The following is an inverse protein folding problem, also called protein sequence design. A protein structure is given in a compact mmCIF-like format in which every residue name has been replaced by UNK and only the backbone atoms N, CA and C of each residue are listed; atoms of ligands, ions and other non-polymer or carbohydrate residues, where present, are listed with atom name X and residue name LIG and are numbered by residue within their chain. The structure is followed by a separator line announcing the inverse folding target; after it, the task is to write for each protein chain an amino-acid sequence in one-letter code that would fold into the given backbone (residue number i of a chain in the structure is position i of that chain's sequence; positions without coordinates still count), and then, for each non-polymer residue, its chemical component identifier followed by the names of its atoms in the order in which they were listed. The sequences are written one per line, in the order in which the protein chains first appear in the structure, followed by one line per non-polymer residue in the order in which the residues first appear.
data_IF_603964302383
#
_entry.id   IF_603964302383
#
_cell.length_a   1.000
_cell.length_b   1.000
_cell.length_c   1.000
_cell.angle_alpha   90.00
_cell.angle_beta   90.00
_cell.angle_gamma   90.00
#
_symmetry.space_group_name_H-M   'P 1'
#
loop_
_entity.id
_entity.type
_entity.pdbx_description
1 polymer ?
#
# COMPACT_ATOMS: atom_id res chain seq x y z
N UNK A 1 -49.75 38.17 -53.58
CA UNK A 1 -48.08 38.96 -52.84
C UNK A 1 -49.41 39.64 -52.11
N UNK A 2 -49.38 39.75 -50.63
CA UNK A 2 -49.24 40.58 -49.46
C UNK A 2 -49.36 40.10 -48.04
N UNK A 3 -48.13 41.00 -47.40
CA UNK A 3 -48.06 40.56 -45.92
C UNK A 3 -48.75 41.25 -45.17
N UNK A 4 -49.22 41.35 -44.01
CA UNK A 4 -49.09 41.73 -42.73
C UNK A 4 -49.10 40.98 -41.50
N UNK A 5 -48.33 40.72 -40.99
CA UNK A 5 -48.40 41.84 -39.49
C UNK A 5 -48.96 41.45 -38.51
N UNK A 6 -49.62 40.63 -37.19
CA UNK A 6 -48.97 40.56 -35.71
C UNK A 6 -49.91 41.24 -34.86
N UNK A 7 -49.96 41.14 -33.85
CA UNK A 7 -50.28 41.47 -32.68
C UNK A 7 -51.69 40.86 -31.88
N UNK A 8 -51.70 40.10 -30.94
CA UNK A 8 -51.32 40.04 -29.79
C UNK A 8 -52.27 39.14 -28.58
N UNK A 9 -51.47 38.32 -27.48
CA UNK A 9 -51.73 37.95 -26.19
C UNK A 9 -53.39 37.56 -25.90
N UNK A 10 -53.04 36.32 -25.57
CA UNK A 10 -53.72 35.93 -24.62
C UNK A 10 -52.45 34.98 -23.60
N UNK A 11 -52.74 34.99 -22.53
CA UNK A 11 -52.04 34.21 -21.50
C UNK A 11 -53.15 33.49 -20.90
N UNK A 12 -52.72 32.01 -20.95
CA UNK A 12 -53.82 31.39 -20.09
C UNK A 12 -52.60 30.61 -19.37
N UNK A 13 -52.34 30.28 -18.15
CA UNK A 13 -51.54 29.50 -17.23
C UNK A 13 -51.96 27.65 -17.32
N UNK A 14 -51.70 27.11 -17.66
CA UNK A 14 -51.39 25.16 -17.51
C UNK A 14 -50.09 25.06 -16.68
N UNK A 15 -49.63 24.50 -15.35
CA UNK A 15 -48.33 24.09 -14.57
C UNK A 15 -49.22 22.45 -15.11
N UNK A 16 -47.53 22.14 -15.94
CA UNK A 16 -47.40 20.42 -15.55
C UNK A 16 -46.29 20.01 -15.54
N UNK A 17 -45.85 19.51 -13.96
CA UNK A 17 -45.29 19.13 -13.62
C UNK A 17 -44.34 17.91 -14.41
N UNK A 18 -42.52 18.02 -14.42
CA UNK A 18 -42.13 17.25 -15.22
C UNK A 18 -40.22 16.98 -14.74
N UNK A 19 -40.12 17.63 -13.65
CA UNK A 19 -38.68 17.77 -13.37
C UNK A 19 -38.28 16.24 -12.73
N UNK A 20 -37.91 15.96 -14.03
CA UNK A 20 -36.30 14.38 -13.46
C UNK A 20 -35.40 14.82 -13.95
N UNK A 21 -34.74 15.07 -12.66
CA UNK A 21 -33.50 15.58 -12.42
C UNK A 21 -32.87 13.96 -11.40
N UNK A 22 -32.12 13.61 -12.63
CA UNK A 22 -31.41 11.93 -11.85
C UNK A 22 -30.17 12.47 -10.87
N UNK A 23 -30.57 11.72 -9.73
CA UNK A 23 -29.69 11.81 -8.98
C UNK A 23 -29.14 12.57 -8.22
N UNK A 24 -28.61 12.88 -6.99
CA UNK A 24 -28.50 13.22 -5.43
C UNK A 24 -26.86 12.47 -5.62
N UNK A 25 -26.12 13.26 -5.72
CA UNK A 25 -24.88 12.43 -5.26
C UNK A 25 -24.95 12.64 -4.13
N UNK A 26 -24.84 11.30 -3.79
CA UNK A 26 -24.91 10.57 -2.23
C UNK A 26 -23.35 10.73 -1.84
N UNK A 27 -22.43 11.46 -1.46
CA UNK A 27 -21.51 11.94 -1.10
C UNK A 27 -20.86 10.30 -0.29
N UNK A 28 -20.88 9.17 -1.08
CA UNK A 28 -20.37 8.29 0.22
C UNK A 28 -18.78 8.86 0.94
N UNK A 29 -19.09 10.07 2.17
CA UNK A 29 -18.10 10.09 2.90
C UNK A 29 -17.43 9.14 3.38
N UNK A 30 -16.47 7.70 2.95
CA UNK A 30 -16.92 6.59 3.93
C UNK A 30 -15.81 5.51 3.89
N UNK A 31 -15.39 5.53 2.20
CA UNK A 31 -14.31 5.07 1.32
C UNK A 31 -13.56 5.63 0.56
N UNK A 32 -13.48 6.99 0.62
CA UNK A 32 -12.27 7.93 0.15
C UNK A 32 -10.63 7.29 1.19
N UNK A 33 -11.53 7.37 2.35
CA UNK A 33 -9.80 7.32 3.11
C UNK A 33 -8.98 5.92 2.69
N UNK A 34 -9.69 4.58 2.88
CA UNK A 34 -9.25 3.47 2.72
C UNK A 34 -8.81 3.25 1.31
N UNK A 35 -9.92 3.48 0.12
CA UNK A 35 -9.01 3.72 -0.91
C UNK A 35 -7.84 4.28 -1.54
N UNK A 36 -7.87 5.28 -0.91
CA UNK A 36 -6.23 6.04 -0.97
C UNK A 36 -5.25 5.37 -0.11
N UNK A 37 -5.34 4.78 0.98
CA UNK A 37 -4.45 3.80 1.85
C UNK A 37 -4.08 2.94 0.87
N UNK A 38 -5.05 2.09 0.21
CA UNK A 38 -4.94 1.29 -0.53
C UNK A 38 -4.44 1.22 -1.67
N UNK A 39 -4.57 2.72 -2.36
CA UNK A 39 -3.70 3.11 -3.95
C UNK A 39 -2.17 3.30 -3.45
N UNK A 40 -2.00 3.45 -2.08
CA UNK A 40 -0.15 3.93 -1.56
C UNK A 40 0.16 2.72 -1.60
N UNK A 41 -0.15 1.57 -1.27
CA UNK A 41 0.19 0.41 -0.63
C UNK A 41 0.57 -0.16 -1.90
N UNK A 42 -0.31 -0.01 -2.92
CA UNK A 42 -0.24 -0.92 -4.09
C UNK A 42 1.07 0.01 -4.86
N UNK A 43 1.37 1.54 -4.94
CA UNK A 43 2.69 2.00 -5.26
C UNK A 43 3.30 1.56 -4.53
N UNK A 44 3.58 1.26 -2.96
CA UNK A 44 4.60 0.83 -2.55
C UNK A 44 5.27 -0.19 -2.80
N UNK A 45 4.24 -1.56 -3.18
CA UNK A 45 4.58 -2.92 -3.10
C UNK A 45 5.22 -2.73 -4.62
N UNK A 46 4.78 -1.88 -5.60
CA UNK A 46 5.02 -1.83 -6.96
C UNK A 46 6.01 -0.93 -7.08
N UNK A 47 6.68 -0.20 -5.66
CA UNK A 47 8.32 0.39 -6.35
C UNK A 47 8.89 -0.61 -5.76
N UNK A 48 8.38 -1.50 -4.72
CA UNK A 48 9.34 -2.19 -3.77
C UNK A 48 10.05 -3.27 -5.09
N UNK A 49 9.07 -3.97 -5.51
CA UNK A 49 9.55 -4.71 -7.01
C UNK A 49 10.22 -4.41 -7.83
N UNK A 50 10.75 -2.86 -8.44
CA UNK A 50 11.14 -2.58 -9.20
C UNK A 50 12.63 -2.61 -8.78
N UNK A 51 12.58 -3.12 -7.43
CA UNK A 51 14.47 -3.53 -7.47
C UNK A 51 14.56 -5.16 -6.77
N UNK A 52 14.17 -6.13 -7.37
CA UNK A 52 14.13 -7.45 -7.76
C UNK A 52 15.37 -7.55 -8.40
N UNK A 53 16.37 -8.73 -7.71
CA UNK A 53 17.35 -9.16 -7.90
C UNK A 53 18.68 -7.88 -7.95
N UNK A 54 18.11 -6.61 -6.96
CA UNK A 54 19.37 -5.46 -7.00
C UNK A 54 20.04 -6.16 -5.49
N UNK A 55 21.56 -6.49 -6.08
CA UNK A 55 22.32 -6.48 -4.65
C UNK A 55 21.98 -6.39 -3.40
N UNK A 56 22.52 -6.91 -2.28
CA UNK A 56 22.59 -6.24 -0.98
C UNK A 56 23.90 -5.39 -0.52
N UNK A 57 23.45 -4.50 0.08
CA UNK A 57 24.55 -3.43 0.29
C UNK A 57 24.38 -2.99 1.99
N UNK A 58 24.87 -3.12 2.63
CA UNK A 58 24.54 -2.58 3.73
C UNK A 58 24.49 -0.98 4.15
N UNK A 59 23.08 -0.31 4.41
CA UNK A 59 23.27 0.64 4.63
C UNK A 59 23.06 1.23 3.27
N UNK A 60 22.51 0.28 2.24
CA UNK A 60 22.35 0.84 0.59
C UNK A 60 20.53 0.94 0.52
N UNK A 61 20.25 1.85 -0.53
CA UNK A 61 18.72 2.82 -0.56
C UNK A 61 18.55 2.93 -2.07
N UNK A 62 19.26 2.23 -3.26
CA UNK A 62 19.45 2.40 -4.24
C UNK A 62 19.94 0.97 -5.01
N UNK A 63 19.49 1.08 -6.31
CA UNK A 63 19.86 0.13 -7.46
C UNK A 63 21.25 -0.64 -7.52
N UNK A 64 22.02 -0.09 -6.75
CA UNK A 64 23.81 -0.13 -6.89
C UNK A 64 23.91 -1.20 -5.74
N UNK A 65 22.98 -1.24 -4.99
CA UNK A 65 22.41 -1.49 -3.71
C UNK A 65 21.83 -1.62 -2.66
N UNK A 66 21.10 -2.16 -1.85
CA UNK A 66 20.09 -2.37 -1.49
C UNK A 66 20.33 -3.25 0.53
N UNK A 67 20.03 -2.78 1.77
CA UNK A 67 19.48 -3.48 2.69
C UNK A 67 18.05 -3.67 2.75
N UNK A 68 17.48 -4.55 4.05
CA UNK A 68 16.40 -5.12 4.13
C UNK A 68 15.72 -3.92 4.38
N UNK A 69 15.79 -3.19 5.37
CA UNK A 69 15.38 -1.56 5.56
C UNK A 69 15.19 -0.63 4.85
N UNK A 70 16.83 -0.37 3.87
CA UNK A 70 16.68 0.53 2.72
C UNK A 70 15.57 0.01 1.68
N UNK A 71 15.37 -0.73 1.24
CA UNK A 71 14.15 -1.62 0.60
C UNK A 71 13.13 -1.11 0.94
N UNK A 72 12.30 -1.15 2.21
CA UNK A 72 10.89 -0.75 2.78
C UNK A 72 11.57 0.70 3.07
N UNK A 73 12.38 1.76 3.67
CA UNK A 73 12.24 2.92 3.61
C UNK A 73 12.20 3.64 2.43
N UNK A 74 12.98 3.40 1.31
CA UNK A 74 12.85 3.89 0.14
C UNK A 74 11.35 3.70 -0.45
N UNK A 75 10.89 2.38 -0.62
CA UNK A 75 9.41 2.63 -0.86
C UNK A 75 8.37 3.21 -0.98
N UNK A 76 8.43 3.07 0.79
CA UNK A 76 7.29 3.90 1.93
C UNK A 76 7.76 5.42 1.45
N UNK A 77 8.78 5.80 1.61
CA UNK A 77 9.03 7.03 0.99
C UNK A 77 8.51 7.62 -0.39
N UNK A 78 8.66 7.16 -1.13
CA UNK A 78 7.66 7.11 -3.12
C UNK A 78 6.38 8.17 -2.67
N UNK A 79 5.83 7.23 -1.69
CA UNK A 79 4.56 7.65 -1.38
C UNK A 79 4.58 8.26 -0.26
N UNK A 80 5.32 9.38 0.49
CA UNK A 80 6.15 10.27 1.56
C UNK A 80 5.06 9.68 2.34
N UNK A 81 5.32 8.84 2.93
CA UNK A 81 5.36 7.59 4.07
C UNK A 81 6.78 8.16 5.19
N UNK A 82 6.70 7.92 6.24
CA UNK A 82 7.83 8.55 6.47
C UNK A 82 7.92 7.17 7.87
N UNK A 83 9.21 6.50 7.37
CA UNK A 83 9.86 5.45 8.06
C UNK A 83 11.09 5.81 9.35
N UNK A 84 11.23 5.24 10.48
CA UNK A 84 12.85 4.71 10.74
C UNK A 84 13.37 4.16 9.62
N UNK A 85 14.97 4.20 9.32
CA UNK A 85 15.89 4.02 8.73
C UNK A 85 16.30 2.16 9.19
N UNK A 86 16.00 2.62 10.54
CA UNK A 86 16.15 0.60 11.05
C UNK A 86 15.15 -0.30 10.88
N UNK A 87 15.38 -1.09 10.91
CA UNK A 87 14.27 -1.82 11.22
C UNK A 87 13.52 -2.68 12.13
N UNK A 88 14.36 -2.73 13.48
CA UNK A 88 14.04 -2.65 14.59
C UNK A 88 13.34 -1.18 14.91
N UNK A 89 13.79 -0.52 14.99
CA UNK A 89 12.73 1.19 14.69
C UNK A 89 11.60 1.17 13.99
N UNK A 90 11.85 0.55 12.90
CA UNK A 90 10.32 0.61 12.24
C UNK A 90 9.30 -0.59 12.95
N UNK A 91 9.75 -1.66 13.39
CA UNK A 91 8.96 -2.69 14.51
C UNK A 91 8.30 -2.21 15.53
N UNK A 92 8.81 -0.84 15.61
CA UNK A 92 8.00 0.31 16.97
C UNK A 92 7.39 0.76 16.87
N UNK A 93 6.17 0.96 14.84
CA UNK A 93 5.84 1.84 14.17
C UNK A 93 4.70 0.89 14.16
N UNK A 94 3.43 1.59 14.16
CA UNK A 94 1.97 1.70 13.04
C UNK A 94 1.44 0.27 14.23
N UNK A 95 0.40 -0.62 13.64
CA UNK A 95 -0.50 -1.16 14.69
C UNK A 95 -0.05 -2.89 14.85
N UNK A 96 0.15 -3.59 15.56
CA UNK A 96 0.60 -4.80 15.58
C UNK A 96 -0.51 -5.72 15.05
N UNK A 97 -0.32 -6.52 14.26
CA UNK A 97 -1.10 -7.44 13.36
C UNK A 97 -0.84 -9.15 13.42
N UNK A 98 -1.42 -9.88 13.54
CA UNK A 98 -1.73 -11.28 13.73
C UNK A 98 -1.49 -11.50 12.34
N UNK A 99 -0.31 -12.89 12.45
CA UNK A 99 0.75 -13.85 11.19
C UNK A 99 -0.74 -13.81 9.88
N UNK A 100 -1.69 -14.24 10.48
CA UNK A 100 -2.99 -14.87 9.49
C UNK A 100 -3.71 -13.21 9.00
N UNK A 101 -3.81 -12.53 9.52
CA UNK A 101 -4.75 -11.26 8.85
C UNK A 101 -3.62 -10.35 8.68
N UNK A 102 -2.32 -10.79 8.09
CA UNK A 102 -1.42 -9.88 7.48
C UNK A 102 -1.84 -9.72 5.68
N UNK A 103 -1.93 -8.57 5.30
CA UNK A 103 -2.63 -8.19 4.12
C UNK A 103 -1.08 -7.65 3.36
N UNK A 104 -1.40 -7.33 1.96
CA UNK A 104 -0.62 -6.44 1.54
C UNK A 104 -0.26 -5.21 1.94
N UNK A 105 1.30 -4.61 2.03
CA UNK A 105 1.65 -3.83 2.28
C UNK A 105 2.28 -3.45 4.06
N UNK A 106 1.80 -4.89 4.28
CA UNK A 106 2.02 -4.82 5.90
C UNK A 106 3.88 -5.40 6.09
N UNK A 107 4.38 -5.01 7.17
CA UNK A 107 5.18 -5.69 7.24
C UNK A 107 6.24 -6.34 8.19
N UNK A 108 6.77 -7.14 7.71
CA UNK A 108 7.03 -8.71 8.68
C UNK A 108 8.42 -8.33 8.94
N UNK A 109 8.64 -9.25 10.24
CA UNK A 109 9.88 -8.36 11.12
C UNK A 109 10.96 -10.14 11.43
N UNK A 110 11.91 -9.64 11.30
CA UNK A 110 12.44 -11.38 11.56
C UNK A 110 13.47 -11.29 12.43
N UNK A 111 14.25 -12.09 13.00
CA UNK A 111 15.40 -12.29 13.83
C UNK A 111 16.26 -13.45 13.15
N UNK A 112 17.08 -13.08 12.68
CA UNK A 112 18.28 -13.94 11.49
C UNK A 112 19.15 -14.32 12.06
N UNK A 113 20.02 -13.34 13.24
CA UNK A 113 20.66 -13.44 14.03
C UNK A 113 20.58 -14.38 15.32
N UNK A 114 20.64 -15.45 15.55
CA UNK A 114 20.15 -16.33 16.59
C UNK A 114 21.08 -15.82 17.92
N UNK A 115 21.97 -15.13 18.10
CA UNK A 115 23.24 -14.87 18.77
C UNK A 115 22.68 -13.37 19.54
N UNK A 116 21.63 -12.63 19.02
CA UNK A 116 21.33 -11.58 19.26
C UNK A 116 19.64 -11.60 19.64
N UNK A 117 19.15 -11.33 20.93
CA UNK A 117 17.50 -11.10 21.01
C UNK A 117 17.01 -9.83 20.10
N UNK A 118 17.22 -9.76 19.35
CA UNK A 118 17.01 -7.98 18.38
C UNK A 118 16.62 -8.03 16.74
N UNK A 119 15.37 -7.71 16.97
CA UNK A 119 14.78 -7.64 14.96
C UNK A 119 16.04 -6.88 14.49
N UNK A 120 16.57 -7.66 13.50
CA UNK A 120 17.70 -7.11 12.46
C UNK A 120 16.95 -7.16 11.44
N UNK A 121 15.77 -7.99 10.71
CA UNK A 121 15.36 -7.89 9.49
C UNK A 121 14.08 -7.47 8.94
N UNK A 122 13.37 -6.84 8.02
CA UNK A 122 12.29 -6.72 7.81
C UNK A 122 11.83 -7.01 6.29
N UNK A 123 10.63 -7.38 6.03
CA UNK A 123 10.27 -7.74 4.53
C UNK A 123 8.92 -6.87 4.63
N UNK A 124 8.55 -6.77 3.56
CA UNK A 124 7.08 -6.06 2.77
C UNK A 124 6.16 -6.72 2.17
N UNK A 125 5.22 -7.61 2.22
CA UNK A 125 4.28 -8.44 2.38
C UNK A 125 3.87 -7.85 1.20
N UNK A 126 3.46 -8.75 0.37
CA UNK A 126 3.62 -8.63 -1.64
C UNK A 126 1.76 -8.99 -1.17
N UNK A 127 1.70 -10.65 -0.75
CA UNK A 127 0.40 -11.17 -1.09
C UNK A 127 0.25 -12.26 0.28
N UNK A 128 -1.12 -11.88 0.93
CA UNK A 128 -1.85 -13.00 1.85
C UNK A 128 -2.68 -14.15 0.49
N UNK A 129 -2.35 -15.02 0.44
CA UNK A 129 -3.81 -16.27 0.01
C UNK A 129 -3.23 -17.28 -0.41
N UNK A 130 -4.30 -17.59 0.25
CA UNK A 130 -5.00 -19.36 0.96
C UNK A 130 -3.98 -19.95 1.61
N UNK A 131 -3.29 -18.85 2.79
CA UNK A 131 -2.98 -18.42 4.17
C UNK A 131 -1.14 -18.76 3.58
N UNK A 132 -0.62 -18.36 1.96
CA UNK A 132 0.56 -18.16 1.68
C UNK A 132 1.03 -16.95 1.98
N UNK A 133 2.06 -16.11 2.38
CA UNK A 133 2.18 -15.42 2.86
C UNK A 133 3.26 -14.97 2.31
N UNK A 134 3.70 -14.21 0.70
CA UNK A 134 4.84 -13.84 0.06
C UNK A 134 5.26 -12.36 0.65
N UNK A 135 6.58 -12.22 0.84
CA UNK A 135 7.14 -10.94 0.99
C UNK A 135 8.56 -10.85 0.04
N UNK A 136 8.63 -9.31 -0.17
CA UNK A 136 9.90 -8.92 -0.75
C UNK A 136 10.77 -8.28 0.03
N UNK A 137 12.14 -8.18 -0.04
CA UNK A 137 13.22 -8.19 0.82
C UNK A 137 14.68 -8.27 0.26
N UNK A 138 15.43 -7.62 0.92
CA UNK A 138 17.19 -7.89 0.60
C UNK A 138 17.74 -8.78 1.73
N UNK A 139 17.96 -9.74 0.87
CA UNK A 139 18.93 -10.69 2.02
C UNK A 139 20.57 -10.67 1.79
N UNK A 140 21.24 -11.21 2.76
CA UNK A 140 22.90 -10.62 2.82
C UNK A 140 23.36 -11.32 1.27
N UNK A 141 23.29 -12.41 0.79
CA UNK A 141 23.31 -13.41 0.22
C UNK A 141 23.04 -12.95 -1.26
N UNK A 142 21.30 -13.00 -1.39
CA UNK A 142 20.58 -13.07 -2.95
C UNK A 142 20.70 -11.38 -3.06
N UNK A 143 20.36 -10.41 -2.46
CA UNK A 143 20.02 -9.58 -2.65
C UNK A 143 18.22 -9.17 -2.17
N UNK A 144 17.81 -8.56 -3.20
CA UNK A 144 16.51 -8.42 -3.54
C UNK A 144 15.77 -9.66 -3.65
N UNK A 145 14.64 -10.12 -3.36
CA UNK A 145 14.09 -11.28 -3.38
C UNK A 145 12.48 -11.86 -3.08
N UNK A 146 11.97 -12.41 -3.51
CA UNK A 146 11.03 -12.71 -2.63
C UNK A 146 10.74 -13.99 -2.34
N UNK A 147 10.40 -14.14 -1.07
CA UNK A 147 10.74 -15.06 -0.28
C UNK A 147 8.99 -15.70 0.21
N UNK A 148 8.64 -16.68 0.81
CA UNK A 148 7.23 -17.67 1.79
C UNK A 148 7.45 -17.59 3.06
N UNK A 149 6.41 -17.14 3.97
CA UNK A 149 6.61 -17.68 5.23
C UNK A 149 6.84 -18.93 5.45
N UNK A 150 6.14 -20.07 4.52
CA UNK A 150 6.41 -21.27 4.46
C UNK A 150 7.76 -21.88 4.55
N UNK A 151 8.59 -21.05 4.29
CA UNK A 151 10.14 -21.28 4.00
C UNK A 151 10.26 -21.75 5.58
N UNK A 152 10.89 -22.94 5.96
CA UNK A 152 11.36 -23.29 7.32
C UNK A 152 12.51 -22.21 7.90
N UNK A 153 13.01 -21.33 7.29
CA UNK A 153 14.33 -20.37 7.89
C UNK A 153 13.39 -19.21 8.09
N UNK A 154 12.81 -18.90 7.45
CA UNK A 154 11.53 -17.54 7.83
C UNK A 154 10.66 -17.69 8.61
N UNK A 155 10.02 -18.65 8.61
CA UNK A 155 9.01 -19.29 9.99
C UNK A 155 9.92 -19.39 11.33
N UNK A 156 11.27 -19.25 11.36
CA UNK A 156 11.76 -19.84 12.81
C UNK A 156 12.43 -18.37 13.12
N UNK A 157 12.65 -17.40 11.71
CA UNK A 157 12.98 -16.26 12.44
C UNK A 157 12.66 -15.47 12.70
N UNK A 158 11.39 -15.90 12.30
CA UNK A 158 10.07 -14.67 12.91
C UNK A 158 9.63 -13.85 13.76
N UNK A 159 9.09 -13.12 14.00
CA UNK A 159 9.13 -11.80 15.34
C UNK A 159 7.83 -11.90 15.16
N UNK A 160 7.31 -10.90 14.67
CA UNK A 160 6.17 -9.87 14.47
C UNK A 160 5.25 -8.99 12.63
N UNK A 161 4.00 -8.90 13.03
CA UNK A 161 3.74 -7.91 11.78
C UNK A 161 3.02 -6.95 12.17
N UNK A 162 3.51 -5.67 11.50
CA UNK A 162 3.43 -4.39 10.99
C UNK A 162 2.36 -3.61 10.57
N UNK A 163 1.27 -3.49 10.56
CA UNK A 163 0.20 -2.25 9.76
C UNK A 163 1.00 -0.75 9.45
N UNK A 164 1.31 0.19 8.66
CA UNK A 164 1.73 1.96 8.90
C UNK A 164 0.81 2.58 8.58
N UNK A 165 -0.13 2.15 7.53
CA UNK A 165 -1.67 3.12 7.03
C UNK A 165 -2.23 1.83 6.99
#
# INVERSE_FOLDING_TARGET
MKRVFLLALITVFLASCGSSRKTADSVVIGNSKTSVSSRKISKVVKHAKTFEGTRYKFGGTDKRGMDCSGLVYVSFREEQIGLPRISRDMATKGVRIKLKETEEGDLVFFRTDKNKNVINHVGLVLENKKGVIKFIHSTTSRGVIISSMEEKYWKNAFVQVRRMI
#
